data_IF_627830474980
#
_entry.id   IF_627830474980
#
_cell.length_a   1.000
_cell.length_b   1.000
_cell.length_c   1.000
_cell.angle_alpha   90.00
_cell.angle_beta   90.00
_cell.angle_gamma   90.00
#
_symmetry.space_group_name_H-M   'P 1'
#
loop_
_entity.id
_entity.type
_entity.pdbx_description
1 polymer ?
#
# COMPACT_ATOMS: atom_id res chain seq x y z
N UNK A 1 34.06 -27.70 -58.55
CA UNK A 1 34.37 -26.39 -57.73
C UNK A 1 32.78 -25.93 -57.37
N UNK A 2 32.83 -24.70 -58.23
CA UNK A 2 31.68 -23.85 -57.38
C UNK A 2 30.84 -24.35 -56.66
N UNK A 3 29.71 -25.83 -57.60
CA UNK A 3 28.76 -25.45 -56.69
C UNK A 3 28.97 -26.07 -55.16
N UNK A 4 30.16 -27.06 -55.18
CA UNK A 4 30.78 -27.53 -53.61
C UNK A 4 30.73 -25.90 -52.55
N UNK A 5 31.41 -25.55 -53.02
CA UNK A 5 31.92 -24.27 -52.14
C UNK A 5 30.30 -23.35 -52.34
N UNK A 6 29.42 -23.34 -52.92
CA UNK A 6 28.35 -22.76 -52.62
C UNK A 6 27.53 -23.91 -51.24
N UNK A 7 27.26 -24.94 -51.93
CA UNK A 7 26.70 -25.96 -51.06
C UNK A 7 27.18 -26.14 -49.33
N UNK A 8 28.36 -25.90 -49.40
CA UNK A 8 29.32 -25.57 -48.18
C UNK A 8 28.74 -24.59 -47.15
N UNK A 9 28.65 -23.33 -47.96
CA UNK A 9 28.47 -21.74 -47.49
C UNK A 9 27.00 -22.04 -47.06
N UNK A 10 26.00 -22.51 -47.99
CA UNK A 10 24.40 -22.46 -47.52
C UNK A 10 24.47 -23.37 -45.96
N UNK A 11 25.04 -24.83 -46.14
CA UNK A 11 25.48 -25.25 -45.01
C UNK A 11 25.97 -24.93 -43.61
N UNK A 12 26.99 -23.55 -43.91
CA UNK A 12 27.56 -22.99 -42.71
C UNK A 12 26.69 -21.62 -42.65
N UNK A 13 25.83 -21.64 -43.26
CA UNK A 13 25.08 -20.51 -43.04
C UNK A 13 23.77 -20.80 -42.52
N UNK A 14 23.03 -22.34 -42.54
CA UNK A 14 22.26 -22.82 -41.83
C UNK A 14 22.99 -23.50 -40.47
N UNK A 15 23.98 -23.21 -40.22
CA UNK A 15 24.87 -23.92 -38.97
C UNK A 15 24.68 -22.70 -38.18
N UNK A 16 24.96 -21.60 -38.67
CA UNK A 16 24.66 -20.34 -38.08
C UNK A 16 23.34 -19.13 -37.62
N UNK A 17 22.32 -19.62 -38.23
CA UNK A 17 21.23 -20.03 -38.34
C UNK A 17 20.34 -20.65 -37.31
N UNK A 18 21.17 -21.77 -36.41
CA UNK A 18 20.93 -22.27 -34.99
C UNK A 18 21.38 -21.57 -33.86
N UNK A 19 21.63 -20.83 -33.98
CA UNK A 19 21.38 -19.93 -32.11
C UNK A 19 20.23 -20.67 -31.61
N UNK A 20 20.30 -21.70 -31.13
CA UNK A 20 19.51 -22.06 -30.05
C UNK A 20 19.57 -20.79 -28.69
N UNK A 21 19.35 -20.02 -28.35
CA UNK A 21 19.76 -19.04 -27.49
C UNK A 21 19.02 -20.39 -26.35
N UNK A 22 19.77 -20.84 -26.02
CA UNK A 22 19.56 -21.17 -24.33
C UNK A 22 18.84 -20.10 -23.57
N UNK A 23 18.11 -20.26 -23.50
CA UNK A 23 17.11 -19.35 -22.15
C UNK A 23 18.34 -19.99 -21.22
N UNK A 24 19.23 -18.98 -20.70
CA UNK A 24 19.72 -19.40 -19.35
C UNK A 24 18.49 -19.27 -18.36
N UNK A 25 18.39 -20.41 -17.63
CA UNK A 25 17.24 -20.57 -16.74
C UNK A 25 17.82 -19.73 -15.14
N UNK A 26 18.37 -18.92 -15.47
CA UNK A 26 19.14 -18.06 -14.23
C UNK A 26 18.97 -16.91 -14.24
N UNK A 27 17.91 -16.46 -14.72
CA UNK A 27 16.95 -14.88 -14.55
C UNK A 27 15.57 -14.71 -14.43
N UNK A 28 14.65 -15.85 -13.81
CA UNK A 28 13.51 -15.86 -14.23
C UNK A 28 12.85 -15.25 -12.97
N UNK A 29 12.03 -14.54 -13.41
CA UNK A 29 10.98 -13.54 -12.66
C UNK A 29 9.60 -14.17 -12.43
N UNK A 30 9.44 -14.61 -13.12
CA UNK A 30 8.06 -15.23 -13.21
C UNK A 30 7.96 -16.42 -12.73
N UNK A 31 7.57 -17.68 -11.84
CA UNK A 31 7.20 -18.76 -11.05
C UNK A 31 5.74 -18.91 -10.88
N UNK A 32 5.21 -19.46 -12.21
CA UNK A 32 3.78 -19.81 -12.02
C UNK A 32 3.46 -21.28 -11.83
N UNK A 33 3.46 -21.66 -10.79
CA UNK A 33 3.36 -23.01 -10.00
C UNK A 33 2.09 -23.17 -10.04
N UNK A 34 1.25 -22.57 -9.69
CA UNK A 34 -0.49 -22.96 -9.68
C UNK A 34 -0.81 -23.04 -10.53
N UNK A 35 -0.34 -22.09 -12.20
CA UNK A 35 -1.10 -22.48 -13.55
C UNK A 35 -2.11 -21.17 -13.62
N UNK A 36 -1.96 -20.44 -13.01
CA UNK A 36 -2.79 -19.58 -13.37
C UNK A 36 -2.70 -18.33 -14.55
N UNK A 37 -1.41 -18.48 -15.13
CA UNK A 37 -0.98 -17.78 -16.59
C UNK A 37 -1.41 -18.67 -17.54
N UNK A 38 -1.43 -17.96 -18.35
CA UNK A 38 -0.80 -18.84 -19.88
C UNK A 38 0.60 -18.63 -20.48
N UNK A 39 1.17 -19.59 -21.14
CA UNK A 39 2.53 -19.30 -21.75
C UNK A 39 2.78 -17.71 -22.36
N UNK A 40 1.91 -17.41 -22.86
CA UNK A 40 2.26 -15.51 -23.86
C UNK A 40 1.96 -14.64 -22.44
N UNK A 41 0.90 -14.72 -21.43
CA UNK A 41 0.84 -14.23 -20.19
C UNK A 41 2.26 -14.53 -19.09
N UNK A 42 2.82 -15.29 -18.88
CA UNK A 42 4.07 -15.37 -18.18
C UNK A 42 4.79 -15.10 -19.37
N UNK A 43 5.48 -15.23 -20.42
CA UNK A 43 6.64 -14.33 -21.52
C UNK A 43 6.54 -13.03 -21.11
N UNK A 44 5.27 -12.63 -21.02
CA UNK A 44 4.92 -11.20 -21.47
C UNK A 44 5.15 -10.38 -20.16
N UNK A 45 4.57 -10.70 -18.59
CA UNK A 45 5.08 -10.48 -17.54
C UNK A 45 6.68 -10.80 -16.92
N UNK A 46 7.54 -11.59 -17.67
CA UNK A 46 8.79 -11.91 -17.77
C UNK A 46 9.41 -11.05 -18.33
N UNK A 47 9.19 -11.13 -19.61
CA UNK A 47 9.64 -9.26 -20.11
C UNK A 47 9.67 -7.69 -19.34
N UNK A 48 8.72 -7.75 -18.88
CA UNK A 48 8.58 -6.26 -17.95
C UNK A 48 8.80 -6.40 -17.00
N UNK A 49 9.32 -7.60 -16.09
CA UNK A 49 9.87 -7.76 -15.02
C UNK A 49 11.48 -7.45 -15.09
N UNK A 50 11.60 -7.91 -16.07
CA UNK A 50 13.36 -8.34 -16.50
C UNK A 50 13.16 -6.39 -16.62
N UNK A 51 13.17 -5.55 -17.78
CA UNK A 51 12.63 -4.56 -18.37
C UNK A 51 12.61 -3.50 -16.66
N UNK A 52 12.21 -3.56 -15.94
CA UNK A 52 12.26 -3.33 -14.37
C UNK A 52 13.55 -3.04 -13.59
N UNK A 53 14.26 -4.77 -13.87
CA UNK A 53 14.78 -4.99 -12.96
C UNK A 53 16.64 -4.06 -13.80
N UNK A 54 16.62 -4.24 -15.35
CA UNK A 54 17.17 -4.05 -15.83
C UNK A 54 17.37 -1.69 -15.38
N UNK A 55 16.19 -1.36 -15.59
CA UNK A 55 15.57 0.01 -15.54
C UNK A 55 16.11 0.74 -14.10
N UNK A 56 16.14 -0.28 -13.16
CA UNK A 56 16.38 0.25 -11.95
C UNK A 56 17.18 -0.47 -10.42
N UNK A 57 18.02 -1.94 -11.15
CA UNK A 57 18.73 -2.28 -10.37
C UNK A 57 17.95 -2.60 -9.21
N UNK A 58 16.56 -3.64 -9.29
CA UNK A 58 16.18 -4.33 -8.14
C UNK A 58 14.99 -5.05 -8.62
N UNK A 59 15.27 -6.39 -8.45
CA UNK A 59 14.39 -7.31 -8.98
C UNK A 59 12.74 -7.40 -8.72
N UNK A 60 11.59 -7.43 -9.38
CA UNK A 60 10.46 -7.99 -9.43
C UNK A 60 10.16 -9.06 -9.72
N UNK A 61 9.95 -10.09 -8.48
CA UNK A 61 9.40 -11.42 -9.10
C UNK A 61 7.82 -11.58 -8.61
N UNK A 62 7.81 -12.86 -9.14
CA UNK A 62 6.28 -13.38 -8.74
C UNK A 62 6.57 -14.98 -8.90
N UNK A 63 6.06 -15.17 -7.40
CA UNK A 63 5.69 -16.74 -7.68
C UNK A 63 4.40 -17.03 -7.11
N UNK A 64 3.83 -18.25 -7.44
CA UNK A 64 2.61 -18.98 -7.45
C UNK A 64 2.47 -20.21 -7.10
N UNK A 65 1.84 -20.52 -6.20
CA UNK A 65 1.88 -22.26 -5.22
C UNK A 65 0.19 -22.50 -5.20
N UNK A 66 0.35 -23.69 -5.33
CA UNK A 66 -1.37 -24.52 -4.29
C UNK A 66 -1.24 -24.39 -3.26
N UNK A 67 -0.65 -24.38 -2.29
CA UNK A 67 -0.55 -24.07 -1.19
C UNK A 67 1.04 -24.22 -0.03
N UNK A 68 1.33 -23.35 0.11
CA UNK A 68 2.74 -22.69 0.72
C UNK A 68 2.85 -23.88 1.50
N UNK A 69 2.40 -24.41 2.60
CA UNK A 69 2.56 -25.09 3.97
C UNK A 69 3.39 -26.31 3.35
N UNK A 70 3.24 -26.94 1.67
CA UNK A 70 4.06 -27.77 1.19
C UNK A 70 5.55 -27.79 1.25
N UNK A 71 5.91 -26.23 1.44
CA UNK A 71 7.03 -25.71 1.02
C UNK A 71 8.09 -25.53 2.13
N UNK A 72 8.79 -25.79 2.36
CA UNK A 72 9.91 -25.22 3.60
C UNK A 72 9.76 -25.61 4.92
N UNK A 73 9.00 -26.25 5.61
CA UNK A 73 8.23 -26.33 6.72
C UNK A 73 7.68 -25.17 7.01
N UNK A 74 6.95 -24.56 6.32
CA UNK A 74 6.69 -22.92 6.18
C UNK A 74 5.41 -23.02 7.22
N UNK A 75 5.90 -22.36 8.39
CA UNK A 75 4.80 -21.61 9.57
C UNK A 75 3.89 -21.35 8.61
N UNK A 76 3.97 -19.97 7.62
CA UNK A 76 3.43 -18.51 7.30
C UNK A 76 3.71 -18.60 5.59
N UNK A 77 3.19 -17.63 4.94
CA UNK A 77 3.17 -17.31 3.68
C UNK A 77 4.88 -16.64 4.13
N UNK A 78 4.87 -15.45 4.53
CA UNK A 78 6.39 -14.75 5.34
C UNK A 78 7.20 -15.77 4.83
N UNK A 79 7.07 -16.99 6.48
CA UNK A 79 8.32 -17.92 6.28
C UNK A 79 8.59 -18.51 4.69
N UNK A 80 7.40 -19.11 3.50
CA UNK A 80 7.59 -19.21 2.63
C UNK A 80 8.32 -18.47 1.59
N UNK A 81 8.01 -17.12 1.42
CA UNK A 81 8.54 -16.22 0.93
C UNK A 81 9.90 -15.58 0.92
N UNK A 82 10.63 -16.05 2.07
CA UNK A 82 11.73 -15.91 2.69
C UNK A 82 12.67 -16.55 2.09
N UNK A 83 12.05 -18.63 2.19
CA UNK A 83 12.58 -19.31 2.01
C UNK A 83 13.32 -19.53 0.34
N UNK A 84 11.78 -19.10 0.05
CA UNK A 84 12.13 -19.38 -1.81
C UNK A 84 12.72 -18.20 -2.43
N UNK A 85 13.05 -16.71 -1.83
CA UNK A 85 14.05 -15.84 -2.46
C UNK A 85 15.11 -16.06 -1.89
N UNK A 86 15.85 -17.19 -1.28
CA UNK A 86 16.75 -17.51 -0.61
C UNK A 86 17.30 -18.46 -1.15
N UNK A 87 16.38 -19.56 -1.71
CA UNK A 87 16.74 -20.94 -2.32
C UNK A 87 17.05 -20.75 -3.37
N UNK A 88 16.49 -19.74 -4.16
CA UNK A 88 16.70 -19.15 -5.75
C UNK A 88 17.31 -18.08 -6.23
N UNK A 89 18.02 -17.73 -4.83
CA UNK A 89 19.03 -16.31 -5.15
C UNK A 89 18.45 -15.12 -5.81
N UNK A 90 17.27 -14.76 -5.37
CA UNK A 90 16.75 -13.66 -5.97
C UNK A 90 17.37 -12.42 -5.50
N UNK A 91 16.88 -11.50 -6.61
CA UNK A 91 17.72 -10.16 -6.02
C UNK A 91 18.92 -9.62 -6.75
N UNK A 92 18.71 -8.26 -7.09
CA UNK A 92 19.96 -7.60 -7.48
C UNK A 92 21.01 -7.44 -7.43
N UNK A 93 22.11 -7.42 -7.53
CA UNK A 93 23.26 -6.76 -7.19
C UNK A 93 23.91 -7.75 -5.95
N UNK A 94 25.28 -7.22 -5.15
CA UNK A 94 25.87 -7.78 -3.82
C UNK A 94 24.07 -7.71 -2.42
N UNK A 95 23.66 -7.07 -2.91
CA UNK A 95 23.05 -6.57 -1.40
C UNK A 95 21.53 -7.39 -2.01
N UNK A 96 21.27 -8.23 -2.98
CA UNK A 96 20.55 -9.25 -3.62
C UNK A 96 18.94 -8.15 -3.46
N UNK A 97 19.33 -6.94 -4.26
CA UNK A 97 17.66 -5.40 -4.32
C UNK A 97 16.45 -6.53 -4.90
N UNK A 98 15.57 -6.63 -3.92
CA UNK A 98 14.36 -6.91 -4.83
C UNK A 98 12.95 -6.87 -4.11
N UNK A 99 12.04 -6.89 -4.73
CA UNK A 99 10.60 -7.61 -4.32
C UNK A 99 9.83 -8.74 -4.67
N UNK A 100 9.57 -9.72 -3.80
CA UNK A 100 9.02 -10.70 -4.51
C UNK A 100 7.68 -10.76 -4.26
N UNK A 101 6.47 -10.98 -4.96
CA UNK A 101 4.99 -11.16 -4.66
C UNK A 101 5.04 -12.62 -4.40
N UNK A 102 4.53 -13.46 -3.46
CA UNK A 102 4.02 -14.51 -3.32
C UNK A 102 2.73 -15.25 -3.10
N UNK A 103 2.30 -16.01 -4.15
CA UNK A 103 0.73 -16.09 -3.51
C UNK A 103 0.61 -17.79 -3.53
N UNK A 104 -0.62 -17.77 -2.40
CA UNK A 104 -1.15 -19.60 -1.96
C UNK A 104 -2.41 -19.26 -2.03
N UNK A 105 -2.66 -20.48 -3.02
CA UNK A 105 -3.97 -20.63 -3.53
C UNK A 105 -4.70 -21.23 -2.16
N UNK A 106 -4.44 -21.97 -1.54
CA UNK A 106 -5.06 -22.81 -0.78
C UNK A 106 -6.11 -21.94 0.50
N UNK A 107 -5.42 -20.83 0.80
CA UNK A 107 -5.82 -20.43 2.04
C UNK A 107 -6.06 -19.03 1.28
N UNK A 108 -5.89 -18.70 -0.16
CA UNK A 108 -6.08 -17.53 -0.68
C UNK A 108 -4.96 -15.92 0.35
N UNK A 109 -3.83 -16.12 0.19
CA UNK A 109 -2.80 -15.80 1.23
C UNK A 109 -1.89 -15.38 -0.32
N UNK A 110 -1.36 -13.87 0.22
CA UNK A 110 -0.10 -13.58 -0.41
C UNK A 110 0.76 -13.13 0.50
N UNK A 111 1.92 -13.12 0.14
CA UNK A 111 2.98 -11.62 0.95
C UNK A 111 3.53 -10.68 -0.02
N UNK A 112 3.70 -9.94 0.33
CA UNK A 112 5.12 -9.03 -0.42
C UNK A 112 6.49 -8.91 0.42
N UNK A 113 7.41 -9.62 0.01
CA UNK A 113 8.69 -9.97 0.66
C UNK A 113 9.46 -8.81 -0.12
N UNK A 114 10.55 -8.07 0.39
CA UNK A 114 11.22 -7.35 0.21
C UNK A 114 12.61 -7.06 0.91
N UNK A 115 13.99 -6.78 -0.10
CA UNK A 115 15.03 -7.64 0.38
C UNK A 115 15.62 -6.50 -0.65
N UNK A 116 17.30 -6.46 0.65
CA UNK A 116 18.05 -5.64 0.13
C UNK A 116 17.60 -3.92 0.46
N UNK A 117 19.03 -2.88 0.44
CA UNK A 117 19.23 -2.11 0.42
C UNK A 117 17.64 -1.23 -0.15
N UNK A 118 18.00 -0.74 -1.64
CA UNK A 118 17.11 -0.67 -2.44
C UNK A 118 15.70 -0.84 -2.28
N UNK A 119 15.57 -2.24 -1.98
CA UNK A 119 14.07 -3.19 -2.41
C UNK A 119 13.80 -2.32 -0.53
N UNK A 120 14.36 -2.61 0.29
CA UNK A 120 13.59 -1.73 1.77
C UNK A 120 13.30 -0.17 1.77
N UNK A 121 14.12 0.12 1.50
CA UNK A 121 13.60 1.51 0.52
C UNK A 121 12.73 1.87 -0.20
N UNK A 122 12.75 1.44 -1.08
CA UNK A 122 11.47 2.11 -2.28
C UNK A 122 10.56 1.19 -1.83
N UNK A 123 10.07 -0.38 -1.25
CA UNK A 123 8.82 -0.65 -0.74
C UNK A 123 8.86 -0.75 0.58
N UNK A 124 8.50 0.33 1.17
CA UNK A 124 8.20 0.74 2.29
C UNK A 124 6.90 0.24 2.91
N UNK A 125 6.10 -0.17 4.53
CA UNK A 125 5.58 -0.83 4.72
C UNK A 125 4.58 -0.05 4.55
N UNK A 126 4.50 1.15 4.14
CA UNK A 126 3.09 1.59 3.67
C UNK A 126 2.98 1.88 2.54
N UNK A 127 4.08 1.49 1.68
CA UNK A 127 4.22 1.74 0.32
C UNK A 127 3.68 -0.20 -0.43
N UNK A 128 4.22 -0.97 0.72
CA UNK A 128 3.21 -2.31 0.08
C UNK A 128 1.73 -2.84 0.89
N UNK A 129 1.32 -1.83 1.72
CA UNK A 129 0.31 -1.74 1.68
C UNK A 129 -0.79 -1.22 0.41
N UNK A 130 -0.05 -0.02 0.47
CA UNK A 130 -1.02 0.81 -0.91
C UNK A 130 -0.81 -0.11 -2.13
N UNK A 131 0.28 -0.68 -2.66
CA UNK A 131 0.49 -1.53 -3.50
C UNK A 131 0.22 -2.62 -3.79
N UNK A 132 -0.78 -3.72 -2.44
CA UNK A 132 -1.80 -4.16 -2.56
C UNK A 132 -2.55 -4.17 -2.61
N UNK A 133 -4.05 -2.77 -1.82
CA UNK A 133 -5.30 -2.42 -1.85
C UNK A 133 -5.10 -1.73 -3.35
N UNK A 134 -4.26 -0.65 -3.99
CA UNK A 134 -4.65 -0.11 -5.19
C UNK A 134 -4.51 -1.24 -6.38
N UNK A 135 -3.18 -1.48 -6.59
CA UNK A 135 -3.10 -2.17 -7.79
C UNK A 135 -3.49 -4.05 -7.92
N UNK A 136 -3.11 -4.49 -7.14
CA UNK A 136 -3.12 -5.85 -7.67
C UNK A 136 -4.61 -6.83 -6.87
N UNK A 137 -5.08 -6.29 -5.15
CA UNK A 137 -6.15 -7.31 -4.74
C UNK A 137 -7.80 -6.92 -5.42
N UNK A 138 -7.61 -5.91 -6.02
CA UNK A 138 -8.96 -6.33 -6.49
C UNK A 138 -9.15 -6.79 -8.10
N UNK A 139 -8.17 -7.05 -8.56
CA UNK A 139 -8.29 -7.85 -9.76
C UNK A 139 -8.38 -9.33 -9.28
N UNK A 140 -7.22 -9.76 -7.95
CA UNK A 140 -7.25 -11.06 -7.80
C UNK A 140 -8.64 -11.60 -6.94
N UNK A 141 -9.71 -10.19 -6.39
CA UNK A 141 -10.94 -11.00 -5.73
C UNK A 141 -11.78 -11.10 -7.24
N UNK A 142 -10.83 -11.37 -8.40
CA UNK A 142 -12.04 -11.69 -9.54
C UNK A 142 -12.00 -12.05 -10.35
N UNK A 143 -10.30 -13.39 -9.82
CA UNK A 143 -9.62 -14.16 -10.40
C UNK A 143 -8.87 -13.98 -11.76
N UNK A 144 -8.92 -12.61 -11.61
CA UNK A 144 -7.92 -12.05 -12.94
C UNK A 144 -6.95 -11.68 -12.51
N UNK A 145 -6.15 -12.84 -12.60
CA UNK A 145 -4.74 -13.20 -12.31
C UNK A 145 -3.40 -12.04 -13.09
N UNK A 146 -3.93 -12.54 -15.05
CA UNK A 146 -3.20 -11.54 -15.27
C UNK A 146 -3.16 -10.19 -14.93
N UNK A 147 -4.32 -9.32 -15.18
CA UNK A 147 -4.56 -8.14 -14.94
C UNK A 147 -3.74 -7.43 -13.64
N UNK A 148 -4.18 -8.76 -12.29
CA UNK A 148 -3.29 -8.33 -11.34
C UNK A 148 -1.64 -8.47 -10.99
N UNK A 149 -1.02 -9.16 -11.37
CA UNK A 149 0.32 -9.09 -11.90
C UNK A 149 0.87 -8.04 -12.65
N UNK A 150 -0.01 -7.42 -13.87
CA UNK A 150 0.44 -6.58 -14.42
C UNK A 150 0.54 -5.03 -13.78
N UNK A 151 -0.64 -4.99 -12.84
CA UNK A 151 -0.62 -3.41 -12.02
C UNK A 151 0.33 -4.10 -10.98
N UNK A 152 0.46 -5.23 -10.24
CA UNK A 152 1.91 -5.27 -9.47
C UNK A 152 3.39 -4.50 -10.16
N UNK A 153 3.52 -5.46 -11.17
CA UNK A 153 4.60 -4.65 -12.22
C UNK A 153 4.85 -3.10 -11.81
N UNK A 154 3.63 -2.54 -12.50
CA UNK A 154 3.25 -1.42 -13.08
C UNK A 154 3.22 -0.18 -11.35
N UNK A 155 2.99 -0.83 -10.53
CA UNK A 155 3.22 -0.18 -9.05
C UNK A 155 4.96 -0.34 -8.47
N UNK A 156 5.14 -1.39 -8.81
CA UNK A 156 6.70 -1.57 -8.30
C UNK A 156 7.83 -0.70 -9.26
N UNK A 157 7.26 -0.54 -10.35
CA UNK A 157 8.01 0.56 -11.02
C UNK A 157 8.10 1.57 -11.11
N UNK A 158 6.49 2.31 -10.09
CA UNK A 158 6.56 3.68 -9.85
C UNK A 158 7.01 3.44 -8.51
N UNK A 159 7.23 2.63 -7.65
CA UNK A 159 7.80 3.00 -6.33
C UNK A 159 9.40 2.71 -6.26
N UNK A 160 9.94 2.15 -7.87
CA UNK A 160 11.39 2.19 -7.96
C UNK A 160 11.44 3.75 -8.60
N UNK A 161 10.76 4.14 -9.54
CA UNK A 161 11.04 5.40 -10.37
C UNK A 161 11.11 6.67 -9.11
N UNK A 162 10.04 6.61 -8.03
CA UNK A 162 10.30 7.52 -7.00
C UNK A 162 11.37 7.36 -5.99
N UNK A 163 11.81 6.21 -5.61
CA UNK A 163 13.30 6.10 -4.91
C UNK A 163 14.02 6.65 -5.90
N UNK A 164 14.59 6.57 -7.42
CA UNK A 164 15.93 6.58 -7.57
C UNK A 164 15.42 8.75 -7.83
N UNK A 165 14.30 8.95 -8.13
CA UNK A 165 14.10 10.44 -7.49
C UNK A 165 14.63 10.90 -6.29
N UNK A 166 15.20 9.88 -5.05
CA UNK A 166 15.15 10.60 -3.81
C UNK A 166 14.33 10.69 -2.79
N UNK A 167 12.72 10.51 -3.45
CA UNK A 167 11.47 10.10 -2.64
C UNK A 167 10.81 8.86 -2.48
N UNK A 168 11.20 8.04 -1.85
CA UNK A 168 10.64 6.85 -1.79
C UNK A 168 9.43 6.94 -1.24
N UNK A 169 8.52 6.01 -2.00
CA UNK A 169 6.91 5.93 -1.90
C UNK A 169 6.83 5.54 -0.36
N UNK A 170 6.42 6.41 0.42
CA UNK A 170 5.30 6.82 1.94
C UNK A 170 4.29 7.65 1.77
N UNK A 171 3.88 7.51 2.98
CA UNK A 171 2.98 8.58 3.73
C UNK A 171 2.86 9.50 3.42
N UNK A 172 4.24 10.40 3.29
CA UNK A 172 4.82 12.00 3.04
C UNK A 172 4.84 12.31 1.88
N UNK A 173 5.07 11.14 0.87
CA UNK A 173 5.50 11.14 -0.52
C UNK A 173 4.65 10.51 -1.46
N UNK A 174 3.06 9.98 -0.78
CA UNK A 174 1.90 9.29 -1.88
C UNK A 174 0.98 10.38 -2.46
N UNK A 175 0.99 10.82 -3.64
CA UNK A 175 0.58 12.14 -4.18
C UNK A 175 -0.76 11.97 -4.09
N UNK A 176 -1.72 10.76 -4.17
CA UNK A 176 -3.12 10.61 -3.88
C UNK A 176 -3.56 11.17 -3.11
N UNK A 177 -2.76 11.04 -1.50
CA UNK A 177 -3.05 10.71 -0.36
C UNK A 177 -2.51 12.90 -0.14
N UNK A 178 -1.62 13.77 -0.57
CA UNK A 178 -1.16 14.52 -0.84
C UNK A 178 -2.18 15.74 -1.59
N UNK A 179 -2.82 15.17 -2.91
CA UNK A 179 -3.69 15.67 -3.25
C UNK A 179 -5.33 16.21 -1.90
N UNK A 180 -5.40 14.77 -1.37
CA UNK A 180 -6.70 14.84 -0.40
C UNK A 180 -6.42 15.81 0.92
N UNK A 181 -4.97 15.87 1.08
CA UNK A 181 -4.84 16.35 2.28
C UNK A 181 -4.95 18.16 1.80
N UNK A 182 -4.20 18.35 0.73
CA UNK A 182 -4.94 19.77 0.14
C UNK A 182 -5.94 20.24 -0.16
N UNK A 183 -6.67 19.39 -0.43
CA UNK A 183 -7.86 19.67 -0.44
C UNK A 183 -8.98 19.96 0.86
N UNK A 184 -8.63 18.93 1.60
CA UNK A 184 -9.04 19.21 3.16
C UNK A 184 -8.63 20.33 3.58
N UNK A 185 -6.88 21.03 3.33
CA UNK A 185 -6.71 22.24 3.36
C UNK A 185 -7.33 23.30 3.20
N UNK A 186 -7.92 23.56 2.28
CA UNK A 186 -8.39 24.43 1.82
C UNK A 186 -9.88 24.35 1.60
N UNK A 187 -10.60 23.33 2.51
CA UNK A 187 -11.69 23.50 2.76
C UNK A 187 -11.56 24.02 4.01
N UNK A 188 -10.27 23.67 5.31
CA UNK A 188 -10.34 23.99 6.70
C UNK A 188 -10.55 25.91 6.42
N UNK A 189 -9.18 26.43 5.64
CA UNK A 189 -9.35 27.31 5.08
C UNK A 189 -10.57 28.48 5.00
N UNK A 190 -11.17 27.75 4.10
CA UNK A 190 -12.53 28.37 4.44
C UNK A 190 -13.96 28.74 5.07
N UNK A 191 -13.88 27.29 5.68
CA UNK A 191 -14.58 26.95 6.66
C UNK A 191 -14.53 27.11 8.04
N UNK A 192 -13.10 27.27 8.62
CA UNK A 192 -12.86 27.90 9.74
C UNK A 192 -13.02 29.56 9.73
N UNK A 193 -12.69 30.59 9.35
CA UNK A 193 -12.98 31.56 9.32
C UNK A 193 -14.96 32.05 8.94
N UNK A 194 -15.56 30.96 7.88
CA UNK A 194 -17.02 31.29 8.09
C UNK A 194 -17.61 30.69 9.43
N UNK A 195 -17.11 29.78 10.37
CA UNK A 195 -17.54 29.23 11.78
C UNK A 195 -17.13 30.51 12.59
N UNK A 196 -16.17 31.22 12.61
CA UNK A 196 -15.80 32.49 13.56
C UNK A 196 -16.50 33.13 13.40
N UNK A 197 -16.69 33.93 11.89
CA UNK A 197 -17.88 34.81 11.77
C UNK A 197 -19.46 34.81 12.01
N UNK A 198 -19.59 33.11 11.95
CA UNK A 198 -21.07 32.48 12.45
C UNK A 198 -21.12 33.31 14.16
N UNK A 199 -19.61 32.18 14.75
CA UNK A 199 -20.21 32.72 16.22
C UNK A 199 -20.13 33.86 16.72
N UNK A 200 -19.04 35.01 16.08
CA UNK A 200 -19.19 36.52 16.47
C UNK A 200 -20.76 37.00 15.93
N UNK A 201 -21.26 36.73 14.82
CA UNK A 201 -22.60 37.24 14.54
C UNK A 201 -23.64 36.22 15.31
N UNK A 202 -23.34 35.42 15.98
CA UNK A 202 -24.50 34.92 17.15
C UNK A 202 -24.27 35.64 18.56
N UNK A 203 -23.06 35.90 18.89
CA UNK A 203 -22.46 36.43 20.49
C UNK A 203 -22.99 37.81 20.09
N UNK A 204 -23.07 38.82 19.02
CA UNK A 204 -23.25 40.03 18.64
C UNK A 204 -24.63 40.19 18.62
N UNK A 205 -25.71 39.22 18.48
CA UNK A 205 -26.90 39.35 18.19
C UNK A 205 -27.44 38.75 19.10
N UNK A 206 -27.15 37.92 20.31
CA UNK A 206 -26.98 37.56 21.42
C UNK A 206 -27.07 39.07 22.40
N UNK A 207 -25.57 39.80 22.49
CA UNK A 207 -25.85 40.96 22.80
C UNK A 207 -27.08 42.39 22.57
N UNK A 208 -27.15 42.53 21.14
CA UNK A 208 -28.15 42.86 21.24
C UNK A 208 -29.62 42.80 21.56
N UNK A 209 -29.57 42.17 22.14
CA UNK A 209 -31.25 41.36 22.73
C UNK A 209 -31.50 42.43 24.12
N UNK A 210 -31.45 43.80 23.38
CA UNK A 210 -31.59 45.45 24.84
C UNK A 210 -33.01 45.34 25.41
N UNK A 211 -33.58 44.44 24.43
CA UNK A 211 -34.88 44.77 24.48
C UNK A 211 -35.35 43.81 26.16
N UNK A 212 -35.47 44.42 27.17
CA UNK A 212 -35.77 43.71 28.39
C UNK A 212 -37.47 44.16 28.04
N UNK A 213 -38.10 43.42 28.26
CA UNK A 213 -39.47 43.16 28.60
C UNK A 213 -39.31 42.86 30.06
N UNK A 214 -39.81 44.28 30.40
CA UNK A 214 -40.08 44.97 31.69
C UNK A 214 -41.33 44.87 31.95
N UNK A 215 -41.39 43.36 32.53
CA UNK A 215 -42.20 42.58 33.29
C UNK A 215 -42.68 43.44 34.99
N UNK A 216 -42.89 44.26 35.51
CA UNK A 216 -42.79 44.71 36.86
C UNK A 216 -43.95 43.66 36.85
N UNK A 217 -43.28 42.54 37.77
CA UNK A 217 -44.20 41.85 39.10
C UNK A 217 -43.49 42.85 40.03
N UNK A 218 -43.15 43.27 40.40
CA UNK A 218 -43.24 43.76 41.91
C UNK A 218 -44.19 44.71 42.08
N UNK A 219 -45.23 44.87 41.37
CA UNK A 219 -46.69 45.39 41.58
C UNK A 219 -47.62 44.34 42.41
N UNK A 220 -47.17 42.99 41.94
CA UNK A 220 -47.83 42.18 42.59
C UNK A 220 -47.60 41.36 43.72
N UNK A 221 -45.91 41.68 43.84
CA UNK A 221 -45.97 40.90 45.53
C UNK A 221 -45.86 41.90 46.65
N UNK A 222 -46.54 40.80 47.48
CA UNK A 222 -47.27 41.39 48.97
C UNK A 222 -45.76 42.19 49.81
N UNK A 223 -46.31 43.35 50.34
CA UNK A 223 -45.47 44.25 51.26
C UNK A 223 -43.84 42.93 51.85
N UNK A 224 -44.95 41.82 52.31
CA UNK A 224 -44.52 40.53 52.85
C UNK A 224 -43.86 39.93 52.20
N UNK A 225 -43.24 40.06 50.73
CA UNK A 225 -42.11 39.16 50.41
C UNK A 225 -42.77 37.77 50.20
N UNK A 226 -42.45 36.96 49.15
CA UNK A 226 -42.59 35.50 48.90
C UNK A 226 -41.97 34.81 50.16
N UNK A 227 -43.15 34.06 50.69
CA UNK A 227 -42.15 33.22 51.61
C UNK A 227 -42.18 31.66 51.07
N UNK A 228 -41.54 30.87 50.47
CA UNK A 228 -40.82 29.25 50.56
C UNK A 228 -41.42 28.40 51.54
N UNK A 229 -42.50 27.72 51.10
CA UNK A 229 -42.54 26.38 52.28
C UNK A 229 -41.64 25.70 52.35
N UNK A 230 -41.16 25.43 50.94
CA UNK A 230 -39.94 23.78 50.62
C UNK A 230 -39.28 24.50 49.61
N UNK A 231 -37.60 24.41 49.68
CA UNK A 231 -36.90 24.73 49.14
C UNK A 231 -35.87 23.32 49.24
N UNK A 232 -35.97 22.68 48.04
CA UNK A 232 -35.04 21.60 48.37
C UNK A 232 -34.55 21.16 46.66
N UNK A 233 -33.04 21.17 46.77
CA UNK A 233 -31.91 21.44 45.75
C UNK A 233 -31.43 19.98 45.72
N UNK A 234 -31.81 19.04 44.91
CA UNK A 234 -31.71 18.18 44.35
C UNK A 234 -30.66 17.67 43.24
N UNK A 235 -29.27 17.44 44.06
CA UNK A 235 -28.39 17.34 42.90
C UNK A 235 -28.06 15.97 42.54
N UNK A 236 -28.57 15.57 40.87
CA UNK A 236 -28.33 14.40 40.34
C UNK A 236 -26.76 14.42 39.68
N UNK A 237 -26.33 13.45 39.80
CA UNK A 237 -25.26 13.16 39.40
C UNK A 237 -25.06 13.18 37.92
N UNK A 238 -23.54 13.85 37.85
CA UNK A 238 -23.10 13.71 36.28
C UNK A 238 -21.90 12.34 36.21
N UNK A 239 -22.04 11.19 35.11
CA UNK A 239 -21.34 10.41 34.90
C UNK A 239 -20.41 10.81 33.71
N UNK A 240 -19.82 10.97 34.16
CA UNK A 240 -18.30 11.39 32.67
C UNK A 240 -17.54 9.84 32.04
N UNK A 241 -17.86 9.16 31.27
CA UNK A 241 -17.06 8.26 30.51
C UNK A 241 -16.05 8.76 29.69
N UNK A 242 -14.84 8.70 30.08
CA UNK A 242 -13.60 8.55 28.98
C UNK A 242 -13.36 7.35 28.54
N UNK A 243 -13.43 7.60 27.50
CA UNK A 243 -12.83 6.52 26.28
C UNK A 243 -11.55 7.01 25.75
N UNK A 244 -10.50 6.41 25.71
CA UNK A 244 -9.12 6.67 25.39
C UNK A 244 -8.73 5.69 24.24
N UNK A 245 -9.04 7.26 23.06
CA UNK A 245 -8.71 6.30 21.84
C UNK A 245 -7.03 6.01 21.07
N UNK A 246 -6.33 4.85 20.88
CA UNK A 246 -5.71 4.64 21.00
C UNK A 246 -5.17 5.16 19.64
N UNK A 247 -4.54 6.15 19.25
CA UNK A 247 -4.28 6.14 18.15
C UNK A 247 -2.79 5.71 17.75
N UNK A 248 -2.56 4.98 17.13
CA UNK A 248 -2.09 3.89 16.30
C UNK A 248 -1.27 5.35 15.71
N UNK A 249 0.10 4.98 16.30
CA UNK A 249 1.34 6.07 15.83
C UNK A 249 1.85 5.16 14.60
N UNK A 250 1.12 5.66 13.47
CA UNK A 250 2.19 4.97 11.50
C UNK A 250 3.87 6.10 11.86
N UNK A 251 4.18 4.97 11.88
CA UNK A 251 5.80 5.29 11.78
C UNK A 251 5.90 5.35 10.44
N UNK A 252 6.69 6.04 9.36
CA UNK A 252 7.09 6.46 8.27
C UNK A 252 7.96 5.52 8.28
N UNK A 253 8.60 4.31 7.62
CA UNK A 253 9.53 3.71 7.12
C UNK A 253 9.24 2.28 7.00
N UNK A 254 9.73 1.18 6.94
CA UNK A 254 9.92 -0.22 6.65
C UNK A 254 10.64 -1.19 7.77
N UNK A 255 9.80 -1.67 8.59
CA UNK A 255 10.09 -3.21 9.44
C UNK A 255 11.52 -4.23 8.63
N UNK A 256 11.87 -4.39 9.50
CA UNK A 256 12.84 -5.12 8.43
C UNK A 256 13.55 -6.04 9.79
N UNK A 257 13.21 -7.50 9.32
CA UNK A 257 13.82 -8.83 10.18
C UNK A 257 14.96 -8.90 10.28
N UNK A 258 16.10 -9.68 11.07
CA UNK A 258 17.17 -9.87 11.23
C UNK A 258 17.49 -10.87 9.96
N UNK A 259 17.14 -11.05 8.96
CA UNK A 259 17.85 -11.48 7.84
C UNK A 259 17.13 -10.75 6.60
N UNK A 260 16.94 -9.31 6.87
CA UNK A 260 17.15 -8.13 5.82
C UNK A 260 15.90 -7.95 4.82
N UNK A 261 15.16 -8.92 5.18
CA UNK A 261 13.52 -8.96 4.52
C UNK A 261 12.29 -8.12 5.52
N UNK A 262 11.93 -7.56 4.52
CA UNK A 262 10.18 -6.82 4.61
C UNK A 262 9.23 -7.28 4.15
N UNK A 263 8.08 -7.50 5.31
CA UNK A 263 6.82 -7.86 4.52
C UNK A 263 5.63 -7.37 4.61
N UNK A 264 5.00 -7.20 3.23
CA UNK A 264 3.06 -7.17 3.82
C UNK A 264 2.30 -8.52 3.23
N UNK A 265 1.69 -9.02 4.03
CA UNK A 265 1.06 -10.58 4.32
C UNK A 265 -0.22 -10.05 3.82
N UNK A 266 -1.60 -10.62 3.23
CA UNK A 266 -2.92 -10.63 3.72
C UNK A 266 -3.78 -11.46 2.66
N UNK A 267 -4.96 -11.74 2.78
CA UNK A 267 -6.09 -12.02 2.35
C UNK A 267 -6.49 -11.39 0.75
N UNK A 268 -6.46 -12.40 -0.13
CA UNK A 268 -7.48 -11.41 -1.91
C UNK A 268 -8.22 -12.46 -2.02
#
# INVERSE_FOLDING_TARGET
>A
MKKQLFCLLAALMLLLGLSVSASAYDSAHVFDYAGLLTDSEGSALEARCQETEDTYGCGVYIVTVDDYSLYYDAGSIENFSEGFFLDFELGTGEDQNGILLALSMAERDYDLCAHGETGNRAFTDYGKGVLAERYFLSAFGEDDWYTGFNRYVDGCAEFLRMDAQGEPFDQATDPERLEDIQVLKWLAVILVPLLTALVVCLVMKGKMKTARRQTHADAYIPSNGVRLTRQDDVYLTTTQTRVKIETQKSGGGTTVNSGGFSHSSGKF
#
